data_IF_788147851049
#
_entry.id   IF_788147851049
#
_cell.length_a   1.000
_cell.length_b   1.000
_cell.length_c   1.000
_cell.angle_alpha   90.00
_cell.angle_beta   90.00
_cell.angle_gamma   90.00
#
_symmetry.space_group_name_H-M   'P 1'
#
loop_
_entity.id
_entity.type
_entity.pdbx_description
1 polymer ?
#
# COMPACT_ATOMS: atom_id res chain seq x y z
N UNK A 1 -17.18 11.16 -12.38
CA UNK A 1 -17.29 10.75 -12.37
C UNK A 1 -16.48 9.87 -11.54
N UNK A 2 -16.35 9.64 -11.13
CA UNK A 2 -16.14 9.05 -9.80
C UNK A 2 -15.01 8.40 -10.73
N UNK A 3 -14.74 8.00 -10.06
CA UNK A 3 -13.94 7.04 -10.13
C UNK A 3 -13.32 6.61 -9.14
N UNK A 4 -12.90 6.09 -9.09
CA UNK A 4 -12.54 4.89 -8.48
C UNK A 4 -11.79 4.81 -8.16
N UNK A 5 -11.63 5.05 -6.46
CA UNK A 5 -10.10 5.04 -5.94
C UNK A 5 -9.48 3.94 -5.56
N UNK A 6 -10.53 2.74 -5.39
CA UNK A 6 -10.10 1.50 -5.29
C UNK A 6 -8.38 1.45 -6.30
N UNK A 7 -8.82 1.70 -7.75
CA UNK A 7 -8.08 0.82 -8.77
C UNK A 7 -6.61 2.07 -8.69
N UNK A 8 -5.79 2.77 -7.63
CA UNK A 8 -4.87 3.39 -7.65
C UNK A 8 -3.92 2.13 -7.21
N UNK A 9 -4.46 1.57 -6.69
CA UNK A 9 -3.53 0.13 -6.18
C UNK A 9 -3.94 -0.87 -6.95
N UNK A 10 -2.75 -1.60 -7.59
CA UNK A 10 -2.53 -2.55 -8.18
C UNK A 10 -2.66 -4.25 -7.41
N UNK A 11 -1.50 -3.92 -6.53
CA UNK A 11 -1.16 -4.70 -5.60
C UNK A 11 -0.85 -4.54 -4.63
N UNK A 12 -1.21 -5.80 -3.34
CA UNK A 12 -0.64 -4.97 -2.21
C UNK A 12 -0.04 -6.44 -1.19
N UNK A 13 1.07 -6.31 -1.05
CA UNK A 13 1.74 -7.58 -0.20
C UNK A 13 2.01 -7.02 1.16
N UNK A 14 2.25 -8.28 2.26
CA UNK A 14 2.84 -7.85 3.69
C UNK A 14 3.58 -8.76 3.72
N UNK A 15 4.66 -8.37 4.35
CA UNK A 15 5.85 -9.97 4.85
C UNK A 15 6.01 -9.48 6.56
N UNK A 16 5.32 -10.68 7.29
CA UNK A 16 4.89 -10.37 8.39
C UNK A 16 6.60 -10.46 9.33
N UNK A 17 7.26 -11.09 8.67
CA UNK A 17 8.70 -11.24 9.37
C UNK A 17 9.44 -9.87 9.25
N UNK A 18 9.24 -8.92 8.30
CA UNK A 18 10.11 -7.86 8.26
C UNK A 18 9.57 -7.09 8.64
N UNK A 19 8.00 -6.84 8.66
CA UNK A 19 7.16 -5.81 9.15
C UNK A 19 7.21 -4.82 7.73
N UNK A 20 6.73 -5.28 6.90
CA UNK A 20 6.98 -4.37 5.70
C UNK A 20 6.04 -4.38 4.86
N UNK A 21 5.51 -3.36 4.26
CA UNK A 21 4.30 -3.62 3.68
C UNK A 21 4.51 -3.23 1.91
N UNK A 22 4.19 -4.45 0.80
CA UNK A 22 4.97 -3.83 -0.49
C UNK A 22 3.43 -3.67 -1.49
N UNK A 23 3.56 -2.50 -1.98
CA UNK A 23 2.49 -1.51 -2.65
C UNK A 23 2.85 -0.95 -4.57
N UNK A 24 2.20 -1.62 -4.92
CA UNK A 24 2.40 -1.31 -6.84
C UNK A 24 0.94 -0.72 -6.95
N UNK A 25 1.52 0.47 -7.56
CA UNK A 25 0.15 1.71 -8.48
C UNK A 25 0.33 1.14 -9.45
N UNK A 26 -1.03 1.44 -9.74
CA UNK A 26 -1.55 0.60 -10.99
C UNK A 26 -1.08 1.91 -12.24
N UNK A 27 -1.05 3.25 -11.85
CA UNK A 27 -0.85 4.07 -13.05
C UNK A 27 0.33 4.19 -13.47
N UNK A 28 1.20 3.80 -12.48
CA UNK A 28 2.69 4.34 -12.31
C UNK A 28 3.47 2.96 -12.94
N UNK A 29 2.60 1.91 -12.51
CA UNK A 29 3.60 0.38 -11.99
C UNK A 29 4.86 0.42 -11.30
N UNK A 30 4.97 1.41 -10.29
CA UNK A 30 6.21 1.29 -9.43
C UNK A 30 5.71 0.67 -8.07
N UNK A 31 6.43 0.16 -7.47
CA UNK A 31 6.34 -0.35 -6.17
C UNK A 31 7.19 -0.08 -4.91
N UNK A 32 6.57 0.02 -4.06
CA UNK A 32 7.25 0.84 -3.03
C UNK A 32 6.97 -0.10 -2.16
N UNK A 33 7.94 -0.14 -1.08
CA UNK A 33 8.32 -1.17 0.16
C UNK A 33 7.94 -0.01 1.55
N UNK A 34 6.83 -0.31 2.32
CA UNK A 34 6.79 0.66 3.70
C UNK A 34 7.28 -0.24 4.66
N UNK A 35 7.84 1.00 5.58
CA UNK A 35 8.79 0.06 6.44
C UNK A 35 8.67 -0.03 7.64
N UNK A 36 8.46 -0.47 8.81
CA UNK A 36 7.47 -1.08 10.46
C UNK A 36 6.48 -0.29 10.08
N UNK A 37 5.31 -1.54 9.51
CA UNK A 37 4.14 -1.54 9.36
C UNK A 37 3.58 -2.55 9.81
N UNK A 38 2.89 -2.10 11.31
CA UNK A 38 2.08 -2.96 11.72
C UNK A 38 1.42 -4.12 11.48
N UNK A 39 1.21 -5.16 11.63
CA UNK A 39 0.43 -6.64 10.89
C UNK A 39 -1.44 -5.40 10.81
N UNK A 40 -1.93 -5.11 11.88
CA UNK A 40 -2.86 -4.17 12.31
C UNK A 40 -3.53 -3.57 11.07
N UNK A 41 -2.61 -2.98 10.45
CA UNK A 41 -2.43 -1.89 9.99
C UNK A 41 -2.90 -2.46 8.35
N UNK A 42 -2.04 -3.35 7.92
CA UNK A 42 -2.22 -3.98 6.97
C UNK A 42 -3.26 -4.82 6.70
N UNK A 43 -3.75 -5.65 7.79
CA UNK A 43 -5.14 -6.40 8.22
C UNK A 43 -6.29 -5.03 7.68
N UNK A 44 -6.46 -4.19 8.55
CA UNK A 44 -7.27 -3.12 7.74
C UNK A 44 -7.48 -2.66 6.52
N UNK A 45 -6.22 -2.65 5.87
CA UNK A 45 -5.88 -2.23 4.81
C UNK A 45 -6.78 -3.08 3.70
N UNK A 46 -7.05 -4.74 3.98
CA UNK A 46 -7.47 -5.71 2.58
C UNK A 46 -9.17 -5.60 3.65
N UNK A 47 -9.26 -4.91 4.63
CA UNK A 47 -10.46 -5.22 5.05
C UNK A 47 -11.51 -4.12 4.50
N UNK A 48 -10.27 -3.19 4.27
CA UNK A 48 -11.05 -1.55 4.11
C UNK A 48 -12.34 -1.39 2.69
N UNK A 49 -13.02 -0.47 3.19
CA UNK A 49 -14.33 -0.26 1.47
C UNK A 49 -13.64 0.59 0.93
N UNK A 50 -12.72 0.94 0.68
CA UNK A 50 -12.07 1.25 -0.02
C UNK A 50 -10.25 1.46 0.38
N UNK A 51 -9.56 0.72 -0.48
CA UNK A 51 -8.26 0.17 -0.51
C UNK A 51 -7.27 1.20 -0.61
N UNK A 52 -7.58 2.22 -1.61
CA UNK A 52 -7.07 3.24 -1.72
C UNK A 52 -7.40 4.36 -0.65
N UNK A 53 -8.53 4.71 -0.73
CA UNK A 53 -8.72 5.71 0.83
C UNK A 53 -8.45 5.30 2.03
N UNK A 54 -8.12 3.81 2.19
CA UNK A 54 -7.13 3.01 3.52
C UNK A 54 -6.23 4.00 3.52
N UNK A 55 -5.65 3.16 2.03
CA UNK A 55 -3.92 3.36 2.19
C UNK A 55 -3.43 4.97 1.98
N UNK A 56 -4.31 5.80 1.80
CA UNK A 56 -3.43 7.42 1.34
C UNK A 56 -3.66 7.48 2.81
N UNK A 57 -4.72 7.61 3.96
CA UNK A 57 -4.91 7.90 4.83
C UNK A 57 -4.42 7.42 5.91
N UNK A 58 -4.04 6.13 6.11
CA UNK A 58 -3.12 5.43 7.20
C UNK A 58 -1.75 4.66 7.08
N UNK A 59 -1.55 4.69 5.71
CA UNK A 59 0.18 4.29 5.42
C UNK A 59 1.07 4.96 4.43
N UNK A 60 0.00 6.14 3.25
CA UNK A 60 1.05 6.61 2.74
C UNK A 60 2.24 8.03 3.26
N UNK A 61 1.49 8.37 4.93
CA UNK A 61 2.65 9.37 5.15
C UNK A 61 2.65 9.09 6.36
N UNK A 62 2.56 7.73 6.67
CA UNK A 62 3.24 8.03 8.23
C UNK A 62 3.83 6.82 8.57
N UNK A 63 4.56 5.88 7.43
CA UNK A 63 5.63 5.17 7.28
C UNK A 63 6.87 5.57 6.34
N UNK A 64 7.86 5.06 6.48
CA UNK A 64 9.01 5.46 5.98
C UNK A 64 8.98 4.35 4.81
N UNK A 65 9.54 4.81 3.69
CA UNK A 65 9.42 3.56 2.54
C UNK A 65 10.25 4.30 1.57
N UNK A 66 10.41 3.06 0.35
CA UNK A 66 11.44 3.42 -0.48
C UNK A 66 10.92 2.78 -2.09
N UNK A 67 11.09 3.26 -2.95
CA UNK A 67 10.91 2.59 -3.85
C UNK A 67 11.44 1.57 -4.61
N UNK A 68 10.88 0.43 -5.14
CA UNK A 68 11.51 -0.71 -5.78
C UNK A 68 12.03 -0.58 -7.02
N UNK A 69 13.15 -0.69 -7.90
CA UNK A 69 13.09 -0.40 -8.65
C UNK A 69 13.47 -2.09 -9.75
N UNK A 70 12.73 -1.67 -11.20
CA UNK A 70 13.40 -3.10 -11.58
C UNK A 70 13.93 -2.60 -12.87
N UNK A 71 14.53 -3.74 -13.45
CA UNK A 71 15.32 -3.70 -14.86
C UNK A 71 14.75 -4.76 -15.59
#
# INVERSE_FOLDING_TARGET
MPYVQSSALERVSYDEEAHTLCATFRETHRTYIYEEVPQEIYDGLIFADSLGRYFNSHIRDHFAYREVKHH
#
